data_IF_591493929600
#
_entry.id   IF_591493929600
#
_cell.length_a   1.000
_cell.length_b   1.000
_cell.length_c   1.000
_cell.angle_alpha   90.00
_cell.angle_beta   90.00
_cell.angle_gamma   90.00
#
_symmetry.space_group_name_H-M   'P 1'
#
loop_
_entity.id
_entity.type
_entity.pdbx_description
1 polymer ?
#
# COMPACT_ATOMS: atom_id res chain seq x y z
N UNK A 1 -29.05 -5.74 -5.24
CA UNK A 1 -28.98 -4.89 -6.04
C UNK A 1 -28.79 -6.09 -7.44
N UNK A 2 -28.42 -5.80 -8.77
CA UNK A 2 -27.36 -6.29 -9.76
C UNK A 2 -25.99 -5.56 -9.69
N UNK A 3 -24.98 -6.61 -9.88
CA UNK A 3 -23.71 -6.11 -10.28
C UNK A 3 -23.33 -5.49 -11.41
N UNK A 4 -23.32 -4.48 -11.88
CA UNK A 4 -22.84 -4.09 -13.14
C UNK A 4 -21.67 -3.97 -13.35
N UNK A 5 -20.27 -3.36 -12.94
CA UNK A 5 -18.81 -2.82 -12.44
C UNK A 5 -18.37 -3.90 -11.32
N UNK A 6 -17.08 -4.24 -11.63
CA UNK A 6 -16.00 -4.96 -10.39
C UNK A 6 -15.09 -4.25 -11.00
N UNK A 7 -14.11 -4.26 -9.59
CA UNK A 7 -12.82 -3.58 -9.35
C UNK A 7 -12.07 -4.47 -8.24
N UNK A 8 -11.04 -4.48 -8.63
CA UNK A 8 -10.24 -5.09 -7.76
C UNK A 8 -8.60 -4.08 -7.38
N UNK A 9 -8.17 -4.42 -6.35
CA UNK A 9 -6.64 -3.64 -5.99
C UNK A 9 -5.78 -4.81 -6.26
N UNK A 10 -4.86 -4.29 -6.73
CA UNK A 10 -3.43 -4.95 -7.51
C UNK A 10 -2.19 -3.91 -7.37
N UNK A 11 -1.03 -4.74 -6.98
CA UNK A 11 0.14 -3.71 -7.16
C UNK A 11 0.94 -3.27 -8.67
N UNK A 12 0.68 -1.86 -9.11
CA UNK A 12 0.57 -1.41 -9.92
C UNK A 12 2.50 -1.47 -9.71
N UNK A 13 3.06 -1.73 -10.50
CA UNK A 13 4.51 -1.47 -10.38
C UNK A 13 5.32 -0.66 -12.51
N UNK A 14 5.98 -0.03 -12.38
CA UNK A 14 7.18 0.19 -13.40
C UNK A 14 8.18 -0.78 -13.07
N UNK A 15 7.65 -1.59 -14.88
CA UNK A 15 9.25 -2.16 -14.81
C UNK A 15 10.38 -2.21 -15.22
N UNK A 16 11.06 -0.60 -15.70
CA UNK A 16 11.80 -0.13 -16.53
C UNK A 16 12.51 0.49 -14.94
N UNK A 17 11.92 1.18 -14.11
CA UNK A 17 12.39 1.47 -12.71
C UNK A 17 12.75 0.05 -12.04
N UNK A 18 11.95 -0.83 -12.14
CA UNK A 18 12.34 -2.27 -11.30
C UNK A 18 13.40 -2.35 -12.17
N UNK A 19 13.61 -2.57 -13.09
CA UNK A 19 14.60 -3.02 -14.16
C UNK A 19 16.24 -2.15 -13.49
N UNK A 20 16.19 -1.01 -13.41
CA UNK A 20 17.13 -0.20 -13.04
C UNK A 20 17.68 -0.13 -11.83
N UNK A 21 16.74 -0.71 -11.34
CA UNK A 21 17.13 -0.73 -9.37
C UNK A 21 17.19 -2.43 -9.26
N UNK A 22 17.39 -3.01 -10.10
CA UNK A 22 17.71 -4.39 -10.16
C UNK A 22 16.71 -5.26 -9.28
N UNK A 23 15.86 -5.10 -9.23
CA UNK A 23 14.27 -5.85 -9.18
C UNK A 23 13.79 -7.04 -10.23
N UNK A 24 14.01 -8.20 -9.79
CA UNK A 24 14.04 -9.47 -10.81
C UNK A 24 12.59 -9.53 -11.28
N UNK A 25 12.06 -9.10 -9.94
CA UNK A 25 10.18 -9.69 -10.12
C UNK A 25 9.61 -9.04 -8.76
N UNK A 26 8.15 -8.44 -9.13
CA UNK A 26 7.30 -8.13 -7.99
C UNK A 26 7.54 -8.73 -6.63
N UNK A 27 7.42 -8.08 -5.71
CA UNK A 27 7.28 -8.97 -4.72
C UNK A 27 6.15 -9.61 -4.04
N UNK A 28 6.37 -10.51 -3.34
CA UNK A 28 5.13 -11.82 -2.84
C UNK A 28 4.52 -11.69 -1.45
N UNK A 29 6.16 -10.67 -0.57
CA UNK A 29 6.00 -10.55 0.91
C UNK A 29 5.79 -9.04 1.46
N UNK A 30 5.32 -8.93 2.57
CA UNK A 30 5.62 -7.27 2.92
C UNK A 30 6.89 -6.88 3.14
N UNK A 31 7.96 -7.81 3.11
CA UNK A 31 9.02 -7.50 3.75
C UNK A 31 9.70 -6.84 2.12
N UNK A 32 9.53 -8.17 1.40
CA UNK A 32 10.16 -7.74 -0.25
C UNK A 32 9.53 -6.71 -0.73
N UNK A 33 7.99 -5.99 -0.30
CA UNK A 33 7.81 -4.92 -0.61
C UNK A 33 8.59 -3.81 0.11
N UNK A 34 8.31 -3.68 1.07
CA UNK A 34 9.68 -2.71 1.53
C UNK A 34 10.74 -2.65 1.64
N UNK A 35 11.12 -3.59 0.82
CA UNK A 35 12.71 -3.77 0.33
C UNK A 35 12.90 -2.56 -1.02
N UNK A 36 11.94 -3.48 -2.32
CA UNK A 36 11.29 -3.28 -3.53
C UNK A 36 11.16 -2.02 -3.36
N UNK A 37 10.54 -1.12 -2.07
CA UNK A 37 9.94 0.79 -2.43
C UNK A 37 10.98 0.87 -1.77
N UNK A 38 11.52 0.59 -0.94
CA UNK A 38 13.35 1.39 -0.66
C UNK A 38 14.11 1.70 -1.40
N UNK A 39 14.38 0.47 -2.64
CA UNK A 39 15.16 0.30 -3.94
C UNK A 39 14.76 1.47 -4.87
N UNK A 40 13.40 1.57 -5.07
CA UNK A 40 12.55 2.56 -6.03
C UNK A 40 13.03 3.86 -5.55
N UNK A 41 13.15 4.39 -3.99
CA UNK A 41 12.99 5.41 -3.76
C UNK A 41 14.31 6.64 -4.11
N UNK A 42 13.95 7.56 -4.61
CA UNK A 42 15.17 8.60 -5.12
C UNK A 42 14.68 9.81 -4.46
N UNK A 43 15.08 10.59 -3.53
CA UNK A 43 14.75 11.69 -2.71
C UNK A 43 15.14 12.91 -3.94
N UNK A 44 16.58 12.71 -4.30
CA UNK A 44 17.13 13.96 -5.25
C UNK A 44 16.14 13.99 -6.30
N UNK A 45 15.32 13.03 -6.80
CA UNK A 45 14.83 13.09 -8.23
C UNK A 45 13.37 12.90 -7.94
N UNK A 46 13.36 13.97 -6.60
CA UNK A 46 11.57 13.56 -6.18
C UNK A 46 10.70 12.62 -6.80
N UNK A 47 11.34 11.26 -6.26
CA UNK A 47 10.42 10.11 -6.84
C UNK A 47 10.43 9.24 -5.32
N UNK A 48 9.08 8.48 -5.23
CA UNK A 48 8.79 7.83 -4.48
C UNK A 48 8.92 6.40 -4.67
N UNK A 49 9.16 5.35 -4.06
CA UNK A 49 9.63 4.12 -3.58
C UNK A 49 7.87 3.71 -4.17
N UNK A 50 6.82 3.93 -3.17
CA UNK A 50 5.36 3.77 -3.11
C UNK A 50 4.52 4.66 -2.81
N UNK A 51 3.20 5.18 -3.82
CA UNK A 51 2.67 6.03 -3.64
C UNK A 51 1.41 5.79 -2.85
N UNK A 52 1.10 6.12 -1.78
CA UNK A 52 0.08 5.84 -0.87
C UNK A 52 -1.38 6.76 -1.02
N UNK A 53 -2.29 6.35 -1.37
CA UNK A 53 -3.36 7.20 -1.70
C UNK A 53 -4.21 8.02 -0.30
N UNK A 54 -4.48 9.24 -0.18
CA UNK A 54 -4.74 10.09 1.52
C UNK A 54 -5.65 10.55 0.51
N UNK A 55 -6.08 11.34 -0.10
CA UNK A 55 -6.64 12.56 -0.40
C UNK A 55 -7.94 12.40 -0.53
N UNK A 56 -9.14 11.17 -0.57
CA UNK A 56 -10.31 10.97 -0.18
C UNK A 56 -10.87 9.61 0.37
N UNK A 57 -11.98 9.54 1.43
CA UNK A 57 -12.38 8.74 2.36
C UNK A 57 -11.80 7.05 1.55
N UNK A 58 -12.74 6.63 0.46
CA UNK A 58 -12.37 5.46 -0.28
C UNK A 58 -10.90 5.36 -0.40
N UNK A 59 -10.36 6.00 -1.23
CA UNK A 59 -8.85 5.90 -1.62
C UNK A 59 -8.01 5.57 -0.48
N UNK A 60 -8.10 6.10 0.85
CA UNK A 60 -7.46 5.31 2.31
C UNK A 60 -8.15 4.30 2.61
N UNK A 61 -9.32 3.81 3.02
CA UNK A 61 -9.77 2.64 3.72
C UNK A 61 -9.87 1.61 2.38
N UNK A 62 -9.92 1.69 1.22
CA UNK A 62 -10.09 0.49 0.20
C UNK A 62 -8.38 -0.19 0.45
N UNK A 63 -7.29 0.26 -0.24
CA UNK A 63 -6.06 -0.27 -0.03
C UNK A 63 -6.08 -0.65 1.56
N UNK A 64 -5.63 -0.09 2.56
CA UNK A 64 -5.76 -0.47 3.73
C UNK A 64 -6.90 -1.36 3.93
N UNK A 65 -8.33 -2.02 3.78
CA UNK A 65 -8.87 -2.76 3.67
C UNK A 65 -8.05 -3.97 3.00
N UNK A 66 -7.45 -4.02 1.63
CA UNK A 66 -6.90 -4.72 1.04
C UNK A 66 -5.43 -5.27 1.66
N UNK A 67 -5.09 -4.63 2.05
CA UNK A 67 -3.75 -4.75 3.21
C UNK A 67 -4.18 -6.26 3.92
N UNK A 68 -5.18 -5.85 4.84
CA UNK A 68 -5.63 -6.04 6.01
C UNK A 68 -5.85 -6.95 6.07
N UNK A 69 -6.95 -7.73 4.79
CA UNK A 69 -7.34 -8.43 4.46
C UNK A 69 -5.87 -9.64 3.96
N UNK A 70 -4.98 -9.21 3.05
CA UNK A 70 -4.11 -10.13 2.76
C UNK A 70 -3.19 -10.54 4.03
N UNK A 71 -2.96 -9.86 5.03
CA UNK A 71 -2.54 -10.56 6.67
C UNK A 71 -3.82 -11.31 7.12
N UNK A 72 -4.91 -11.50 6.63
CA UNK A 72 -5.83 -12.30 7.76
C UNK A 72 -6.71 -11.58 8.41
N UNK A 73 -6.66 -9.75 8.09
CA UNK A 73 -7.81 -9.31 9.06
C UNK A 73 -9.09 -9.03 8.58
N UNK A 74 -9.58 -8.44 9.10
CA UNK A 74 -10.92 -7.46 8.63
C UNK A 74 -11.72 -6.48 9.09
N UNK A 75 -12.31 -5.98 8.48
CA UNK A 75 -12.27 -4.32 9.62
C UNK A 75 -13.93 -4.80 10.18
N UNK A 76 -14.41 -5.37 9.93
CA UNK A 76 -16.09 -5.78 11.19
C UNK A 76 -15.60 -7.15 11.15
N UNK A 77 -16.36 -7.83 12.41
CA UNK A 77 -16.60 -9.47 13.03
C UNK A 77 -18.04 -9.31 13.48
N UNK A 78 -18.81 -10.11 12.75
CA UNK A 78 -20.08 -10.18 13.49
C UNK A 78 -21.26 -8.59 13.93
N UNK A 79 -20.94 -7.73 12.46
CA UNK A 79 -21.38 -6.92 13.39
C UNK A 79 -20.67 -5.33 14.04
N UNK A 80 -19.81 -5.79 14.57
CA UNK A 80 -18.64 -5.08 15.22
C UNK A 80 -17.01 -5.11 14.94
N UNK A 81 -16.78 -3.40 15.02
CA UNK A 81 -15.39 -3.19 14.33
C UNK A 81 -14.42 -3.94 14.88
N UNK A 82 -13.57 -4.26 14.30
CA UNK A 82 -12.26 -5.02 15.07
C UNK A 82 -10.65 -4.90 14.63
N UNK A 83 -10.63 -3.60 14.79
CA UNK A 83 -10.08 -2.46 14.29
C UNK A 83 -8.20 -2.54 15.14
N UNK A 84 -8.65 -3.18 16.53
CA UNK A 84 -7.38 -3.50 17.64
C UNK A 84 -7.41 -4.72 17.48
N UNK A 85 -7.15 -5.44 16.16
CA UNK A 85 -6.42 -6.69 16.10
C UNK A 85 -5.40 -6.45 15.51
N UNK A 86 -4.28 -7.61 15.96
CA UNK A 86 -2.84 -7.72 15.70
C UNK A 86 -2.55 -7.42 14.02
N UNK A 87 -3.67 -8.30 13.18
CA UNK A 87 -3.18 -7.64 11.88
C UNK A 87 -3.84 -6.48 11.52
N UNK A 88 -4.27 -5.72 12.34
CA UNK A 88 -4.76 -4.48 11.82
C UNK A 88 -3.72 -3.10 12.47
N UNK A 89 -3.12 -4.04 13.59
CA UNK A 89 -2.10 -2.89 14.00
C UNK A 89 -0.52 -3.09 12.95
N UNK A 90 -0.54 -4.16 12.60
CA UNK A 90 0.74 -4.50 11.50
C UNK A 90 0.46 -4.12 10.57
N UNK A 91 -1.04 -4.33 9.44
CA UNK A 91 -1.24 -3.18 8.81
C UNK A 91 -0.61 -1.68 8.77
N UNK A 92 -1.22 -1.11 9.97
CA UNK A 92 -0.87 0.49 10.45
C UNK A 92 0.84 0.32 10.00
N UNK A 93 1.58 -0.84 10.74
CA UNK A 93 2.95 -0.36 10.91
C UNK A 93 3.75 -0.82 9.97
N UNK A 94 2.86 -1.04 8.60
CA UNK A 94 3.80 -1.38 7.21
C UNK A 94 3.51 -0.36 6.86
N UNK A 95 2.33 0.61 6.93
CA UNK A 95 2.15 2.43 6.27
C UNK A 95 3.29 3.20 7.20
N UNK A 96 3.56 3.07 8.28
CA UNK A 96 4.52 3.63 8.64
C UNK A 96 5.34 3.15 8.81
N UNK A 97 6.13 2.33 8.55
CA UNK A 97 7.23 1.79 7.85
C UNK A 97 7.87 2.60 6.53
N UNK A 98 6.77 2.30 5.98
CA UNK A 98 7.02 2.98 4.39
C UNK A 98 7.21 4.66 4.74
N UNK A 99 6.50 5.29 5.20
CA UNK A 99 6.26 6.47 5.41
C UNK A 99 7.84 6.98 6.26
N UNK A 100 8.17 6.44 7.54
CA UNK A 100 9.27 6.49 8.38
C UNK A 100 11.11 6.15 7.34
N UNK A 101 10.59 5.05 6.57
CA UNK A 101 11.76 4.94 5.16
C UNK A 101 11.84 6.12 4.41
N UNK A 102 10.80 7.12 4.18
CA UNK A 102 10.52 8.06 3.21
C UNK A 102 10.47 7.27 2.01
N UNK A 103 9.61 5.72 1.78
CA UNK A 103 9.13 5.22 0.48
C UNK A 103 8.08 6.05 0.31
N UNK A 104 7.29 6.29 1.26
CA UNK A 104 6.44 6.69 1.12
C UNK A 104 6.47 8.42 1.15
N UNK A 105 5.66 9.37 0.72
CA UNK A 105 5.81 10.36 1.33
C UNK A 105 4.14 11.13 1.08
N UNK A 106 3.43 11.20 2.30
CA UNK A 106 2.24 11.62 2.32
C UNK A 106 1.54 13.30 1.82
N UNK A 107 2.65 13.98 1.29
CA UNK A 107 2.69 15.11 0.82
C UNK A 107 2.21 15.22 -0.38
N UNK A 108 3.18 13.90 -1.28
CA UNK A 108 3.26 13.99 -2.67
C UNK A 108 1.68 12.77 -3.07
N UNK A 109 0.85 12.53 -1.78
CA UNK A 109 -0.36 11.28 -2.28
C UNK A 109 -1.48 11.83 -2.77
N UNK A 110 -1.62 13.33 -3.10
CA UNK A 110 -2.73 14.22 -2.35
C UNK A 110 -3.56 14.29 -4.35
N UNK A 111 -2.66 13.26 -5.39
CA UNK A 111 -3.72 13.31 -6.63
C UNK A 111 -4.64 12.30 -6.54
N UNK A 112 -5.78 13.48 -7.15
CA UNK A 112 -6.74 12.26 -7.72
C UNK A 112 -6.50 11.28 -8.84
N UNK A 113 -6.18 10.11 -8.51
CA UNK A 113 -5.98 8.72 -9.48
C UNK A 113 -7.27 7.50 -10.03
#
# INVERSE_FOLDING_TARGET
GIPNEIDVYALNYNKALFKQAGIAAPPKTWDEFKDAARKLTNKDAGQQGFGMINSWAAGVVHPFASLLVSNGGELVREAKPVLESKQAGETFQLYEDLIKSGASVPAMATADA
#
